data_IF_062575343809
#
_entry.id   IF_062575343809
#
_cell.length_a   1.000
_cell.length_b   1.000
_cell.length_c   1.000
_cell.angle_alpha   90.00
_cell.angle_beta   90.00
_cell.angle_gamma   90.00
#
_symmetry.space_group_name_H-M   'P 1'
#
loop_
_entity.id
_entity.type
_entity.pdbx_description
1 polymer ?
#
# COMPACT_ATOMS: atom_id res chain seq x y z
N UNK A 1 4.51 29.12 -0.99
CA UNK A 1 2.72 29.07 -1.34
C UNK A 1 2.89 27.60 -0.28
N UNK A 2 2.07 27.90 1.02
CA UNK A 2 2.05 26.96 2.07
C UNK A 2 0.62 26.59 1.35
N UNK A 3 0.24 24.98 1.48
CA UNK A 3 -1.05 24.33 1.27
C UNK A 3 -1.32 23.64 2.62
N UNK A 4 -2.09 24.65 3.55
CA UNK A 4 -2.76 24.83 4.52
C UNK A 4 -3.52 23.16 4.32
N UNK A 5 -3.58 22.11 4.21
CA UNK A 5 -4.41 20.93 3.73
C UNK A 5 -4.77 20.10 5.35
N UNK A 6 -4.79 20.64 6.63
CA UNK A 6 -5.25 20.60 7.89
C UNK A 6 -6.73 20.29 8.08
N UNK A 7 -6.57 19.59 8.61
CA UNK A 7 -8.18 19.28 8.92
C UNK A 7 -8.90 20.68 9.63
N UNK A 8 -10.07 20.94 8.82
CA UNK A 8 -11.07 21.83 9.70
C UNK A 8 -11.39 21.50 10.93
N UNK A 9 -10.98 22.55 11.98
CA UNK A 9 -11.62 22.23 13.36
C UNK A 9 -13.18 22.64 13.21
N UNK A 10 -13.64 21.47 13.13
CA UNK A 10 -15.45 21.23 13.27
C UNK A 10 -15.79 21.67 14.95
N UNK A 11 -17.06 21.99 15.06
CA UNK A 11 -17.11 21.62 16.79
C UNK A 11 -17.53 21.13 17.04
N UNK A 12 -16.49 20.96 18.26
CA UNK A 12 -16.21 19.29 19.05
C UNK A 12 -18.01 19.10 19.87
N UNK A 13 -18.82 18.44 18.97
CA UNK A 13 -19.84 17.81 19.96
C UNK A 13 -19.51 16.51 20.72
N UNK A 14 -19.78 16.03 22.59
CA UNK A 14 -18.99 16.21 23.04
C UNK A 14 -18.79 13.87 22.67
N UNK A 15 -19.74 13.92 21.65
CA UNK A 15 -19.88 12.32 21.30
C UNK A 15 -19.41 12.03 19.73
N UNK A 16 -18.32 12.96 19.14
CA UNK A 16 -17.90 12.73 17.70
C UNK A 16 -15.88 12.42 18.33
N UNK A 17 -15.34 11.35 17.91
CA UNK A 17 -14.20 10.72 17.98
C UNK A 17 -13.53 11.62 16.54
N UNK A 18 -11.85 12.33 17.27
CA UNK A 18 -11.35 12.93 16.69
C UNK A 18 -9.96 11.95 16.18
N UNK A 19 -10.37 11.03 14.78
CA UNK A 19 -9.52 10.48 14.51
C UNK A 19 -8.34 10.49 14.18
N UNK A 20 -8.12 12.56 14.14
CA UNK A 20 -6.53 13.00 13.78
C UNK A 20 -5.34 12.62 15.03
N UNK A 21 -5.99 12.48 16.33
CA UNK A 21 -4.96 12.55 17.31
C UNK A 21 -5.41 11.24 18.06
N UNK A 22 -6.80 10.56 18.16
CA UNK A 22 -7.36 9.70 18.80
C UNK A 22 -6.69 8.30 18.95
N UNK A 23 -6.69 7.49 19.64
CA UNK A 23 -6.51 6.43 19.80
C UNK A 23 -7.27 4.97 20.18
N UNK A 24 -8.59 5.78 20.26
CA UNK A 24 -9.88 5.04 20.35
C UNK A 24 -10.22 3.34 19.93
N UNK A 25 -10.57 2.60 21.10
CA UNK A 25 -10.53 0.91 20.01
C UNK A 25 -9.02 0.06 19.96
N UNK A 26 -8.35 0.97 20.06
CA UNK A 26 -6.86 0.30 19.48
C UNK A 26 -6.87 -0.76 20.38
N UNK A 27 -6.29 -1.78 20.24
CA UNK A 27 -6.14 -3.07 21.12
C UNK A 27 -7.18 -3.34 21.95
N UNK A 28 -8.63 -2.68 22.34
CA UNK A 28 -9.26 -3.17 22.82
C UNK A 28 -10.42 -4.52 22.49
N UNK A 29 -10.56 -4.94 21.53
CA UNK A 29 -11.10 -6.02 21.26
C UNK A 29 -10.62 -6.79 19.72
N UNK A 30 -10.46 -8.25 20.09
CA UNK A 30 -9.97 -8.93 18.58
C UNK A 30 -11.41 -8.81 17.44
N UNK A 31 -10.68 -8.71 15.78
CA UNK A 31 -12.17 -9.02 15.22
C UNK A 31 -12.88 -10.31 15.14
N UNK A 32 -13.81 -10.76 14.79
CA UNK A 32 -14.48 -11.72 14.40
C UNK A 32 -13.70 -12.72 13.60
N UNK A 33 -14.04 -13.84 14.26
CA UNK A 33 -13.47 -15.10 13.77
C UNK A 33 -13.39 -14.84 11.90
N UNK A 34 -14.63 -15.01 11.54
CA UNK A 34 -15.01 -14.61 9.94
C UNK A 34 -13.81 -13.33 9.20
N UNK A 35 -13.70 -12.12 9.43
CA UNK A 35 -12.96 -11.33 10.14
C UNK A 35 -11.59 -11.76 9.53
N UNK A 36 -11.38 -12.13 11.09
CA UNK A 36 -9.89 -12.72 11.25
C UNK A 36 -9.02 -13.71 10.14
N UNK A 37 -10.20 -14.76 9.39
CA UNK A 37 -9.90 -15.35 8.44
C UNK A 37 -9.83 -15.05 7.21
N UNK A 38 -10.74 -13.78 6.64
CA UNK A 38 -10.51 -12.98 5.43
C UNK A 38 -9.18 -11.94 5.91
N UNK A 39 -9.01 -11.51 6.68
CA UNK A 39 -8.10 -10.91 6.77
C UNK A 39 -6.40 -11.51 6.67
N UNK A 40 -6.55 -13.28 7.22
CA UNK A 40 -5.07 -13.83 7.15
C UNK A 40 -5.17 -14.85 6.63
N UNK A 41 -6.06 -14.87 5.31
CA UNK A 41 -5.69 -15.39 3.77
C UNK A 41 -4.64 -15.70 3.27
N UNK A 42 -3.90 -16.44 2.92
CA UNK A 42 -2.97 -16.96 2.20
C UNK A 42 -2.99 -16.35 1.06
N UNK A 43 -1.93 -15.67 0.22
CA UNK A 43 -2.58 -15.09 -1.03
C UNK A 43 -2.42 -15.85 -2.13
N UNK A 44 -3.62 -15.48 -3.31
CA UNK A 44 -3.16 -16.21 -4.58
C UNK A 44 -1.89 -15.65 -5.14
N UNK A 45 -1.51 -16.42 -5.67
CA UNK A 45 0.17 -16.38 -6.41
C UNK A 45 0.09 -15.72 -7.28
N UNK A 46 -0.82 -15.69 -8.13
CA UNK A 46 -0.82 -14.72 -9.82
C UNK A 46 -1.76 -13.70 -9.03
N UNK A 47 -1.88 -12.69 -7.53
CA UNK A 47 -2.08 -11.64 -7.56
C UNK A 47 -0.33 -10.70 -6.71
N UNK A 48 0.30 -11.89 -6.99
CA UNK A 48 1.80 -10.74 -6.70
C UNK A 48 2.68 -10.67 -7.91
N UNK A 49 2.72 -9.33 -7.99
CA UNK A 49 3.71 -9.15 -9.02
C UNK A 49 5.24 -8.72 -8.77
N UNK A 50 6.05 -8.39 -9.40
CA UNK A 50 7.37 -8.57 -9.19
C UNK A 50 7.76 -6.77 -9.86
N UNK A 51 8.62 -6.19 -8.77
CA UNK A 51 9.09 -5.28 -9.51
C UNK A 51 10.47 -5.72 -10.02
N UNK A 52 11.12 -4.73 -11.15
CA UNK A 52 12.64 -5.26 -11.86
C UNK A 52 13.69 -5.45 -11.55
N UNK A 53 13.68 -4.71 -9.95
CA UNK A 53 14.38 -4.87 -8.78
C UNK A 53 14.48 -6.23 -8.12
N UNK A 54 13.12 -6.94 -8.55
CA UNK A 54 13.08 -8.05 -7.75
C UNK A 54 12.30 -8.21 -7.00
N UNK A 55 11.78 -7.30 -6.70
CA UNK A 55 10.98 -6.95 -5.15
C UNK A 55 10.26 -7.74 -5.64
N UNK A 56 8.85 -8.39 -4.34
CA UNK A 56 7.62 -8.89 -5.21
C UNK A 56 6.54 -8.03 -4.07
N UNK A 57 5.47 -7.76 -4.84
CA UNK A 57 4.39 -6.66 -4.14
C UNK A 57 3.36 -7.45 -4.09
N UNK A 58 2.15 -7.08 -3.33
CA UNK A 58 0.38 -7.00 -3.78
C UNK A 58 0.16 -5.71 -4.59
N UNK A 59 -0.86 -5.57 -5.41
CA UNK A 59 -0.90 -4.68 -6.00
C UNK A 59 -2.23 -3.82 -5.27
N UNK A 60 -2.37 -2.44 -4.85
CA UNK A 60 -3.08 -1.88 -4.18
C UNK A 60 -4.42 -2.34 -3.67
N UNK A 61 -5.38 -2.25 -5.27
CA UNK A 61 -6.43 -2.76 -5.30
C UNK A 61 -7.01 -4.37 -4.21
N UNK A 62 -5.95 -5.18 -4.63
CA UNK A 62 -5.70 -6.29 -3.84
C UNK A 62 -6.26 -6.09 -2.13
N UNK A 63 -5.22 -5.26 -1.74
CA UNK A 63 -5.99 -5.05 -0.20
C UNK A 63 -6.58 -4.09 -0.05
N UNK A 64 -7.44 -3.46 -0.88
CA UNK A 64 -9.00 -2.55 -1.15
C UNK A 64 -9.95 -3.75 -1.10
N UNK A 65 -9.46 -4.51 -1.50
CA UNK A 65 -10.81 -5.92 -1.72
C UNK A 65 -11.07 -6.46 -0.93
N UNK A 66 -9.66 -6.95 0.10
CA UNK A 66 -9.76 -7.91 1.02
C UNK A 66 -10.05 -6.71 2.24
N UNK A 67 -10.00 -5.53 2.28
CA UNK A 67 -10.38 -4.83 3.65
C UNK A 67 -12.37 -4.62 3.13
N UNK A 68 -12.40 -4.37 2.02
CA UNK A 68 -13.98 -4.55 1.64
C UNK A 68 -14.71 -5.57 2.11
N UNK A 69 -14.13 -7.35 1.73
CA UNK A 69 -14.38 -8.31 2.08
C UNK A 69 -14.32 -8.81 3.61
N UNK A 70 -13.76 -8.29 4.30
CA UNK A 70 -13.40 -8.48 5.49
C UNK A 70 -14.07 -7.48 6.80
N UNK A 71 -14.37 -6.09 6.23
CA UNK A 71 -15.49 -5.23 6.82
C UNK A 71 -16.61 -4.82 5.79
N UNK A 72 -16.65 -4.99 4.99
CA UNK A 72 -17.80 -4.04 4.03
C UNK A 72 -17.22 -2.78 3.50
N UNK A 73 -18.01 -2.78 2.76
CA UNK A 73 -18.10 -0.87 2.25
C UNK A 73 -18.03 -0.22 3.45
N UNK A 74 -17.63 0.95 3.16
CA UNK A 74 -18.03 2.17 4.82
C UNK A 74 -17.96 1.19 6.08
N UNK A 75 -17.53 -0.33 6.10
CA UNK A 75 -17.43 -0.24 7.04
C UNK A 75 -15.30 -0.37 7.58
N UNK A 76 -14.57 0.45 6.88
CA UNK A 76 -13.43 1.11 6.96
C UNK A 76 -12.73 2.37 6.51
N UNK A 77 -11.67 3.29 6.72
CA UNK A 77 -11.97 4.33 6.22
C UNK A 77 -9.98 4.73 6.81
N UNK A 78 -9.49 5.26 6.05
CA UNK A 78 -7.94 6.06 6.48
C UNK A 78 -8.51 7.47 6.77
N UNK A 79 -7.91 7.94 8.24
CA UNK A 79 -8.04 9.20 9.08
C UNK A 79 -6.81 9.73 8.58
N UNK A 80 -6.65 11.27 8.23
CA UNK A 80 -5.10 11.81 7.91
C UNK A 80 -4.58 12.22 9.48
N UNK A 81 -3.48 12.03 9.81
CA UNK A 81 -3.03 12.36 11.25
C UNK A 81 -2.22 13.02 11.48
N UNK A 82 -1.48 13.34 10.57
CA UNK A 82 -0.50 15.29 10.03
C UNK A 82 -1.06 15.52 8.48
N UNK A 83 -0.47 16.70 8.80
CA UNK A 83 -0.10 17.51 7.93
C UNK A 83 0.32 16.98 6.70
N UNK A 84 0.37 16.64 5.04
CA UNK A 84 1.13 16.49 3.76
C UNK A 84 2.36 17.65 3.78
N UNK A 85 3.25 16.47 3.96
CA UNK A 85 4.53 17.11 3.55
C UNK A 85 5.31 17.06 2.40
N UNK A 86 4.90 17.90 1.60
CA UNK A 86 5.76 18.14 -0.30
C UNK A 86 7.21 18.61 -0.08
N UNK A 87 8.05 17.15 -0.73
CA UNK A 87 9.36 18.07 -0.70
C UNK A 87 9.42 17.78 -2.53
N UNK A 88 10.32 18.50 -3.03
CA UNK A 88 10.54 18.24 -4.37
C UNK A 88 10.67 17.00 -4.63
N UNK A 89 10.72 15.84 -4.21
CA UNK A 89 10.87 14.42 -4.88
C UNK A 89 10.03 13.43 -4.35
N UNK A 90 9.11 14.04 -2.83
CA UNK A 90 8.12 12.72 -2.72
C UNK A 90 7.20 13.69 -1.80
N UNK A 91 6.31 13.12 -1.72
CA UNK A 91 4.76 13.26 -0.49
C UNK A 91 4.89 12.43 0.27
N UNK A 92 4.77 12.85 1.45
CA UNK A 92 4.55 12.00 3.02
C UNK A 92 3.55 12.39 4.01
N UNK A 93 2.56 11.52 4.11
CA UNK A 93 1.77 11.58 5.39
C UNK A 93 1.41 10.93 5.99
N UNK A 94 1.03 10.93 7.51
CA UNK A 94 0.47 10.16 8.28
C UNK A 94 -0.96 9.83 7.95
N UNK A 95 -1.39 8.42 8.51
CA UNK A 95 -2.97 8.07 8.40
C UNK A 95 -3.13 6.94 9.42
N UNK A 96 -4.05 6.53 9.79
CA UNK A 96 -4.88 6.06 10.73
C UNK A 96 -5.85 5.49 9.83
N UNK A 97 -5.29 3.72 9.81
CA UNK A 97 -6.66 2.96 9.66
C UNK A 97 -7.25 2.90 10.66
N UNK A 98 -8.76 3.13 10.43
CA UNK A 98 -10.10 2.84 11.25
C UNK A 98 -10.78 1.67 10.36
N UNK A 99 -11.42 0.72 11.65
CA UNK A 99 -12.15 0.12 11.21
C UNK A 99 -13.18 -0.49 11.75
N UNK A 100 -14.10 -0.75 11.63
CA UNK A 100 -15.37 -1.16 12.53
C UNK A 100 -15.50 -0.01 13.92
N UNK A 101 -15.57 1.51 13.77
CA UNK A 101 -15.23 2.74 14.38
C UNK A 101 -14.13 2.29 15.57
N UNK A 102 -13.14 1.65 15.52
CA UNK A 102 -11.86 1.80 16.47
C UNK A 102 -10.57 2.02 15.09
N UNK A 103 -9.70 2.32 15.99
CA UNK A 103 -8.09 2.40 15.47
C UNK A 103 -7.59 1.16 15.36
N UNK A 104 -6.89 0.89 14.15
CA UNK A 104 -6.51 -0.53 13.65
C UNK A 104 -5.06 -0.06 13.87
N UNK A 105 -4.50 0.72 12.87
CA UNK A 105 -3.06 1.15 12.53
C UNK A 105 -2.97 2.29 12.24
N UNK A 106 -1.55 2.74 12.76
CA UNK A 106 -0.78 3.95 12.06
C UNK A 106 0.42 3.78 11.21
N UNK A 107 0.56 4.77 10.06
CA UNK A 107 1.73 4.37 9.26
C UNK A 107 1.69 5.66 8.59
N UNK A 108 2.98 5.79 7.90
CA UNK A 108 3.13 6.98 6.78
C UNK A 108 3.14 6.34 6.07
N UNK A 109 2.78 6.66 4.86
CA UNK A 109 2.61 6.82 3.73
C UNK A 109 3.38 7.72 2.49
N UNK A 110 3.90 7.43 1.66
CA UNK A 110 4.63 7.85 1.13
C UNK A 110 4.81 8.05 -0.49
N UNK A 111 4.90 8.61 -1.44
CA UNK A 111 4.74 8.22 -2.87
C UNK A 111 5.78 9.38 -3.87
N UNK A 112 7.06 8.74 -4.04
CA UNK A 112 7.46 9.66 -5.22
C UNK A 112 7.39 10.55 -6.19
N UNK A 113 7.00 11.78 -6.44
CA UNK A 113 6.62 11.94 -8.33
C UNK A 113 8.05 12.93 -8.64
N UNK A 114 8.00 13.18 -10.05
CA UNK A 114 9.05 14.11 -10.83
C UNK A 114 8.62 14.60 -11.49
N UNK A 115 7.37 15.20 -11.58
CA UNK A 115 6.96 16.74 -11.80
C UNK A 115 5.73 16.95 -10.90
N UNK A 116 5.87 18.30 -10.42
CA UNK A 116 5.01 19.29 -9.74
C UNK A 116 3.16 18.76 -9.98
N UNK A 117 3.26 19.15 -11.32
CA UNK A 117 2.05 18.26 -12.13
C UNK A 117 1.15 16.90 -11.47
N UNK A 118 2.04 15.97 -11.02
CA UNK A 118 2.03 14.96 -10.62
C UNK A 118 1.50 14.92 -9.13
N UNK A 119 1.56 15.79 -8.38
CA UNK A 119 1.51 16.02 -6.69
C UNK A 119 -0.20 15.21 -6.42
N UNK A 120 -0.91 15.61 -7.38
CA UNK A 120 -2.49 15.13 -7.17
C UNK A 120 -2.38 13.71 -7.16
N UNK A 121 -2.41 13.03 -8.05
CA UNK A 121 -1.84 11.57 -8.28
C UNK A 121 -0.63 11.37 -6.96
N UNK A 122 0.53 11.53 -6.78
CA UNK A 122 1.06 11.10 -5.47
C UNK A 122 0.33 11.62 -3.99
N UNK A 123 -0.41 12.05 -4.32
CA UNK A 123 -1.05 12.15 -2.60
C UNK A 123 -2.33 10.70 -3.01
N UNK A 124 -2.77 10.90 -4.15
CA UNK A 124 -3.56 9.17 -3.80
C UNK A 124 -2.58 8.04 -3.30
N UNK A 125 -1.47 8.23 -4.32
CA UNK A 125 -0.50 6.87 -4.03
C UNK A 125 0.22 7.47 -2.31
N UNK A 126 0.14 8.32 -1.88
CA UNK A 126 0.92 8.24 -0.56
C UNK A 126 -0.12 7.02 0.06
N UNK A 127 -1.57 7.82 0.39
CA UNK A 127 -3.16 7.57 0.83
C UNK A 127 -2.70 6.31 0.89
N UNK A 128 -2.47 5.45 -0.46
CA UNK A 128 -2.90 4.25 -0.42
C UNK A 128 -1.30 3.55 0.19
N UNK A 129 -0.22 4.07 -0.17
CA UNK A 129 0.95 3.28 0.39
C UNK A 129 0.61 3.21 2.32
N UNK A 130 0.06 3.83 2.59
CA UNK A 130 0.07 3.83 4.03
C UNK A 130 -1.11 2.98 4.27
N UNK A 131 -1.99 2.89 3.27
CA UNK A 131 -2.85 1.74 3.59
C UNK A 131 -2.20 0.30 3.53
N UNK A 132 -1.88 0.21 2.88
CA UNK A 132 -0.94 -1.43 2.78
C UNK A 132 -0.36 -1.51 3.81
N UNK A 133 0.68 -0.28 4.45
CA UNK A 133 1.21 -0.54 5.98
C UNK A 133 0.75 -1.17 6.75
N UNK A 134 -0.61 -0.04 6.85
CA UNK A 134 -1.82 -0.62 7.88
C UNK A 134 -2.19 -1.80 8.06
N UNK A 135 -2.11 -2.41 6.39
CA UNK A 135 -3.02 -3.79 6.73
C UNK A 135 -1.87 -4.78 6.94
N UNK A 136 -0.68 -4.36 6.80
CA UNK A 136 0.43 -5.72 7.66
C UNK A 136 0.08 -5.78 9.18
N UNK A 137 -0.41 -5.16 9.81
CA UNK A 137 -0.89 -4.94 10.98
C UNK A 137 -2.22 -6.11 11.32
N UNK A 138 -2.92 -6.18 10.27
CA UNK A 138 -3.77 -6.86 10.06
C UNK A 138 -3.65 -8.69 10.33
N UNK A 139 -2.72 -8.53 9.42
CA UNK A 139 -1.89 -9.75 9.28
C UNK A 139 -2.62 -10.17 7.10
N UNK A 140 -2.61 -8.78 7.04
CA UNK A 140 -3.14 -9.04 5.32
C UNK A 140 -1.66 -9.32 4.36
N UNK A 141 -1.45 -10.12 3.50
CA UNK A 141 -0.19 -10.30 2.60
C UNK A 141 0.83 -10.43 3.76
N UNK A 142 1.10 -11.00 4.98
CA UNK A 142 2.33 -11.26 6.02
C UNK A 142 3.48 -11.80 4.96
N UNK A 143 3.12 -12.94 4.29
CA UNK A 143 4.20 -13.86 3.60
C UNK A 143 4.90 -13.16 2.20
N UNK A 144 4.42 -12.08 1.60
CA UNK A 144 5.36 -10.81 1.24
C UNK A 144 6.49 -10.68 2.21
N UNK A 145 6.83 -10.45 3.25
CA UNK A 145 7.93 -10.73 4.15
C UNK A 145 8.45 -11.53 4.77
N UNK A 146 7.92 -12.90 4.56
CA UNK A 146 8.78 -13.99 4.66
C UNK A 146 9.93 -14.31 3.52
N UNK A 147 11.22 -13.70 4.25
CA UNK A 147 12.77 -14.87 2.94
C UNK A 147 11.98 -16.06 2.82
N UNK A 148 11.48 -17.05 2.80
CA UNK A 148 11.00 -18.50 2.76
C UNK A 148 10.38 -18.35 1.56
N UNK A 149 8.84 -17.54 1.97
CA UNK A 149 7.85 -17.65 0.87
C UNK A 149 8.64 -16.51 -0.57
N UNK A 150 9.63 -16.06 -0.05
CA UNK A 150 10.09 -14.69 -1.33
C UNK A 150 10.73 -15.60 -2.12
N UNK A 151 11.65 -16.67 -1.64
CA UNK A 151 12.34 -17.44 -2.66
C UNK A 151 11.68 -18.30 -3.30
N UNK A 152 11.09 -18.97 -1.99
CA UNK A 152 10.15 -20.24 -3.18
C UNK A 152 9.38 -19.15 -4.23
N UNK A 153 8.78 -18.42 -4.06
CA UNK A 153 8.03 -17.99 -4.47
C UNK A 153 8.60 -17.23 -6.41
N UNK A 154 9.71 -16.82 -5.97
CA UNK A 154 11.00 -16.38 -6.95
C UNK A 154 11.30 -17.30 -7.83
N UNK A 155 11.57 -18.60 -7.15
CA UNK A 155 12.15 -19.66 -7.76
C UNK A 155 10.64 -20.41 -8.65
N UNK A 156 9.91 -20.03 -8.67
CA UNK A 156 8.77 -20.78 -8.98
C UNK A 156 8.29 -19.68 -10.13
N UNK A 157 7.79 -18.68 -9.98
CA UNK A 157 6.99 -17.89 -10.62
C UNK A 157 8.24 -16.72 -11.13
N UNK A 158 9.35 -16.30 -10.58
CA UNK A 158 9.62 -15.03 -11.83
C UNK A 158 11.06 -15.87 -12.08
N UNK A 159 11.82 -14.95 -12.94
CA UNK A 159 12.81 -15.09 -13.94
C UNK A 159 13.58 -13.38 -14.02
N UNK A 160 14.91 -13.84 -14.07
CA UNK A 160 16.15 -12.69 -14.45
C UNK A 160 16.06 -13.31 -15.71
N UNK A 161 15.82 -11.68 -16.57
CA UNK A 161 16.35 -11.91 -18.03
C UNK A 161 17.18 -10.39 -18.28
N UNK A 162 18.02 -10.47 -19.59
CA UNK A 162 18.75 -9.25 -20.18
C UNK A 162 17.53 -8.96 -20.81
N UNK A 163 17.32 -7.22 -20.85
CA UNK A 163 16.84 -6.38 -21.61
C UNK A 163 17.56 -5.77 -22.58
N UNK A 164 17.48 -4.85 -23.25
CA UNK A 164 17.52 -3.60 -23.88
C UNK A 164 16.97 -2.76 -24.15
N UNK A 165 17.02 -1.45 -23.94
CA UNK A 165 16.40 -0.13 -24.05
C UNK A 165 16.44 0.08 -25.39
N UNK A 166 15.22 0.09 -26.28
CA UNK A 166 14.53 0.05 -27.18
C UNK A 166 15.54 1.83 -28.41
N UNK A 167 15.73 2.43 -27.29
CA UNK A 167 16.33 3.96 -28.06
C UNK A 167 17.80 4.12 -27.73
N UNK A 168 17.43 3.75 -26.26
CA UNK A 168 19.03 4.00 -26.07
C UNK A 168 20.43 3.10 -25.61
N UNK A 169 20.02 1.76 -26.28
CA UNK A 169 20.78 0.55 -26.39
C UNK A 169 21.64 -0.36 -25.48
N UNK A 170 21.27 0.56 -23.98
CA UNK A 170 21.55 0.40 -22.88
C UNK A 170 21.09 -1.15 -22.51
N UNK A 171 21.68 -2.41 -22.00
CA UNK A 171 21.41 -3.42 -21.20
C UNK A 171 21.29 -3.65 -20.38
N UNK A 172 20.19 -4.29 -19.80
CA UNK A 172 20.30 -4.17 -18.03
C UNK A 172 19.64 -5.72 -17.68
N UNK A 173 20.02 -6.45 -16.77
CA UNK A 173 19.28 -7.84 -15.93
C UNK A 173 17.82 -7.26 -15.51
N UNK A 174 16.74 -7.48 -15.71
CA UNK A 174 15.81 -7.27 -14.23
C UNK A 174 14.75 -8.27 -14.31
N UNK A 175 14.03 -8.43 -12.87
CA UNK A 175 13.12 -9.52 -12.82
C UNK A 175 11.57 -9.22 -13.34
N UNK A 176 11.28 -10.26 -13.84
CA UNK A 176 9.65 -9.93 -13.93
C UNK A 176 8.79 -11.78 -13.89
N UNK A 177 7.65 -11.62 -13.88
CA UNK A 177 7.31 -12.87 -13.93
C UNK A 177 7.30 -14.10 -15.11
N UNK A 178 7.32 -15.03 -14.77
CA UNK A 178 7.29 -16.08 -16.12
C UNK A 178 6.13 -16.16 -17.19
N UNK A 179 4.88 -15.60 -16.60
CA UNK A 179 4.02 -15.75 -17.64
C UNK A 179 3.77 -13.95 -17.99
N UNK A 180 4.71 -12.93 -18.06
CA UNK A 180 4.57 -11.27 -18.31
C UNK A 180 5.23 -11.48 -19.43
N UNK A 181 5.07 -10.28 -20.46
CA UNK A 181 5.70 -10.12 -21.44
C UNK A 181 6.61 -8.74 -21.44
N UNK A 182 8.00 -8.76 -22.48
CA UNK A 182 8.86 -7.71 -21.85
C UNK A 182 7.88 -6.41 -22.88
N UNK A 183 7.47 -5.74 -21.61
CA UNK A 183 6.88 -4.25 -21.91
C UNK A 183 8.09 -2.92 -22.48
N UNK A 184 7.59 -2.47 -23.76
CA UNK A 184 8.11 -1.41 -24.07
C UNK A 184 9.03 -0.45 -22.63
N UNK A 185 10.32 0.73 -22.42
CA UNK A 185 11.05 0.81 -23.32
C UNK A 185 12.03 -0.33 -23.48
N UNK A 186 11.48 -1.48 -22.99
CA UNK A 186 12.28 -2.50 -23.67
C UNK A 186 11.97 -3.49 -24.25
N UNK A 187 13.10 -4.80 -24.44
CA UNK A 187 13.04 -5.59 -25.53
C UNK A 187 13.71 -6.77 -25.20
N UNK A 188 13.61 -8.07 -25.72
CA UNK A 188 14.46 -9.16 -24.89
C UNK A 188 15.78 -9.28 -25.55
N UNK A 189 17.14 -9.39 -24.95
CA UNK A 189 18.18 -9.53 -25.45
C UNK A 189 18.29 -10.68 -26.01
#
# INVERSE_FOLDING_TARGET
>A
MEFLDAPLEGSRSQNTVDWSQSYHGLGTMRFSEETGKVLTAPLDENDIEIKPDGLIYLPEIKYRRILNKAFGPGGWGLAPRSETIITPKMITREYALVAEGRLVAIARGEQDYFDPNGIPTATEGCKSNAMMRCCKDLGVASELWDPRFIRTFKKKNAQQIFVEHVTTKKKKAIWMRKDDEVSYPFKKC
#
